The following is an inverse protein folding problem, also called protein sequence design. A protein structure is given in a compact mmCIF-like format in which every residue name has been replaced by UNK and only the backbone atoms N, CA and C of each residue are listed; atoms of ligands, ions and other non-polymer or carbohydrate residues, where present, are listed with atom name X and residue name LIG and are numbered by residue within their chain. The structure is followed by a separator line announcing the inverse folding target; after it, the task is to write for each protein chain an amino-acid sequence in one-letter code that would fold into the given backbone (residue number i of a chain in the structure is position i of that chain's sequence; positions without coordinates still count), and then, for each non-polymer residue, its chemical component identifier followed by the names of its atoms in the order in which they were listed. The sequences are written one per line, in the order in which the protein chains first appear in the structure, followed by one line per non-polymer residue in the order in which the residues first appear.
data_IF_624477008054
#
_entry.id   IF_624477008054
#
_cell.length_a   1.000
_cell.length_b   1.000
_cell.length_c   1.000
_cell.angle_alpha   90.00
_cell.angle_beta   90.00
_cell.angle_gamma   90.00
#
_symmetry.space_group_name_H-M   'P 1'
#
loop_
_entity.id
_entity.type
_entity.pdbx_description
1 polymer ?
#
# COMPACT_ATOMS: atom_id res chain seq x y z
N UNK A 1 -18.65 7.62 -104.41
CA UNK A 1 -17.51 6.42 -104.22
C UNK A 1 -17.45 6.04 -103.08
N UNK A 2 -18.53 5.34 -102.52
CA UNK A 2 -18.64 3.58 -102.26
C UNK A 2 -17.91 3.65 -100.35
N UNK A 3 -18.80 3.31 -99.67
CA UNK A 3 -18.71 2.07 -98.61
C UNK A 3 -17.66 2.10 -97.74
N UNK A 4 -18.41 2.71 -96.25
CA UNK A 4 -18.27 1.53 -94.81
C UNK A 4 -17.83 0.32 -95.05
N UNK A 5 -17.48 0.36 -93.51
CA UNK A 5 -17.72 -0.29 -92.96
C UNK A 5 -17.24 -0.97 -91.24
N UNK A 6 -17.73 -0.74 -90.16
CA UNK A 6 -17.31 -1.23 -89.07
C UNK A 6 -17.02 -0.36 -87.67
N UNK A 7 -18.05 -0.02 -87.36
CA UNK A 7 -18.53 -0.97 -85.72
C UNK A 7 -17.42 -0.98 -84.81
N UNK A 8 -18.08 -0.36 -83.63
CA UNK A 8 -18.72 -0.56 -82.33
C UNK A 8 -18.12 -2.56 -81.33
N UNK A 9 -18.10 -2.05 -80.19
CA UNK A 9 -18.28 -0.55 -78.89
C UNK A 9 -17.57 -1.41 -77.91
N UNK A 10 -17.70 -0.51 -76.59
CA UNK A 10 -17.78 -1.08 -75.29
C UNK A 10 -16.14 -0.99 -74.60
N UNK A 11 -15.95 -0.22 -73.71
CA UNK A 11 -15.20 -0.88 -72.51
C UNK A 11 -15.73 -0.12 -71.14
N UNK A 12 -16.37 -0.76 -70.54
CA UNK A 12 -16.44 -0.13 -69.31
C UNK A 12 -15.75 -1.20 -68.43
N UNK A 13 -14.62 -1.23 -67.12
CA UNK A 13 -14.69 -1.82 -66.04
C UNK A 13 -14.40 -0.82 -65.34
N UNK A 14 -14.77 -0.19 -64.01
CA UNK A 14 -14.26 0.44 -63.01
C UNK A 14 -13.52 -1.23 -61.90
N UNK A 15 -12.99 -0.51 -61.43
CA UNK A 15 -12.47 -0.91 -59.47
C UNK A 15 -11.20 -0.99 -59.14
N UNK A 16 -10.45 -1.29 -58.48
CA UNK A 16 -10.85 -0.40 -57.27
C UNK A 16 -9.55 0.12 -55.97
N UNK A 17 -8.62 1.25 -56.31
CA UNK A 17 -7.52 1.42 -55.14
C UNK A 17 -8.62 2.03 -54.03
N UNK A 18 -8.94 1.71 -53.24
CA UNK A 18 -8.67 2.01 -51.81
C UNK A 18 -8.46 1.15 -50.39
N UNK A 19 -7.51 1.77 -50.00
CA UNK A 19 -6.61 0.78 -49.22
C UNK A 19 -6.65 1.96 -48.23
N UNK A 20 -7.94 1.93 -46.84
CA UNK A 20 -8.14 2.68 -46.30
C UNK A 20 -6.81 3.25 -45.24
N UNK A 21 -6.51 4.14 -45.34
CA UNK A 21 -5.48 4.89 -43.95
C UNK A 21 -6.72 5.20 -42.89
N UNK A 22 -7.21 4.80 -42.08
CA UNK A 22 -7.97 5.28 -41.00
C UNK A 22 -7.54 4.83 -39.61
N UNK A 23 -7.40 5.56 -38.71
CA UNK A 23 -7.32 5.50 -37.62
C UNK A 23 -5.75 5.48 -36.74
N UNK A 24 -5.53 6.58 -36.81
CA UNK A 24 -4.23 6.62 -35.53
C UNK A 24 -4.64 7.27 -34.04
N UNK A 25 -5.93 6.49 -33.74
CA UNK A 25 -6.31 7.02 -32.11
C UNK A 25 -5.82 5.81 -31.02
N UNK A 26 -5.24 5.92 -29.84
CA UNK A 26 -3.85 5.19 -29.41
C UNK A 26 -4.87 4.12 -28.34
N UNK A 27 -5.13 3.30 -29.49
CA UNK A 27 -5.43 1.54 -29.15
C UNK A 27 -4.16 1.03 -29.11
N UNK A 28 -3.98 0.35 -27.95
CA UNK A 28 -2.42 0.02 -28.10
C UNK A 28 -3.26 -1.83 -28.50
N UNK A 29 -2.95 -1.87 -29.89
CA UNK A 29 -3.33 -3.38 -30.21
C UNK A 29 -2.37 -4.46 -29.46
N UNK A 30 -3.28 -5.60 -28.97
CA UNK A 30 -2.80 -6.30 -28.14
C UNK A 30 -1.82 -7.36 -28.75
N UNK A 31 -0.23 -6.91 -28.76
CA UNK A 31 0.49 -7.91 -29.73
C UNK A 31 0.59 -9.76 -29.60
N UNK A 32 0.01 -9.55 -30.71
CA UNK A 32 -0.09 -11.07 -30.86
C UNK A 32 0.51 -11.79 -31.60
N UNK A 33 0.73 -12.97 -32.04
CA UNK A 33 1.71 -13.90 -32.74
C UNK A 33 1.41 -13.66 -34.12
N UNK A 34 2.75 -12.84 -35.31
CA UNK A 34 2.64 -12.87 -36.19
C UNK A 34 2.49 -14.32 -36.81
N UNK A 35 1.91 -15.25 -36.65
CA UNK A 35 1.27 -16.35 -37.22
C UNK A 35 -0.05 -15.83 -37.89
N UNK A 36 -0.40 -15.88 -39.14
CA UNK A 36 -1.55 -14.96 -40.21
C UNK A 36 -2.77 -16.27 -39.15
N UNK A 37 -4.05 -15.18 -38.70
CA UNK A 37 -4.93 -15.19 -37.84
C UNK A 37 -4.60 -15.91 -36.40
N UNK A 38 -3.72 -15.69 -35.86
CA UNK A 38 -3.46 -15.94 -34.80
C UNK A 38 -3.52 -14.78 -33.43
N UNK A 39 -4.33 -15.35 -32.36
CA UNK A 39 -4.15 -14.32 -31.71
C UNK A 39 -3.95 -14.61 -30.09
N UNK A 40 -3.41 -15.45 -30.00
CA UNK A 40 -2.67 -15.76 -28.70
C UNK A 40 -1.07 -14.65 -28.77
N UNK A 41 -1.33 -14.33 -27.78
CA UNK A 41 0.26 -13.80 -27.18
C UNK A 41 2.01 -14.43 -27.62
N UNK A 42 2.58 -13.61 -28.59
CA UNK A 42 3.57 -14.00 -28.53
C UNK A 42 4.33 -14.77 -27.52
N UNK A 43 5.46 -15.60 -27.71
CA UNK A 43 6.21 -15.92 -26.03
C UNK A 43 7.37 -16.66 -26.71
N UNK A 44 7.57 -16.69 -28.23
CA UNK A 44 8.98 -17.30 -28.21
C UNK A 44 9.54 -16.30 -29.83
N UNK A 45 10.87 -16.39 -29.87
CA UNK A 45 11.58 -15.43 -30.62
C UNK A 45 13.37 -16.08 -30.79
N UNK A 46 13.80 -15.39 -31.82
CA UNK A 46 15.14 -15.91 -32.08
C UNK A 46 16.38 -15.89 -30.82
N UNK A 47 17.04 -16.53 -30.36
CA UNK A 47 18.64 -16.25 -29.94
C UNK A 47 18.62 -15.40 -29.52
N UNK A 48 18.88 -14.68 -28.27
CA UNK A 48 19.24 -13.44 -28.26
C UNK A 48 18.53 -11.90 -28.25
N UNK A 49 17.30 -12.34 -28.99
CA UNK A 49 16.33 -11.63 -29.26
C UNK A 49 15.36 -10.89 -28.53
N UNK A 50 14.98 -9.65 -27.55
CA UNK A 50 14.26 -9.37 -27.04
C UNK A 50 12.82 -8.97 -27.60
N UNK A 51 12.46 -9.61 -28.93
CA UNK A 51 11.20 -9.74 -29.14
C UNK A 51 10.31 -11.06 -28.95
N UNK A 52 9.12 -10.80 -29.26
CA UNK A 52 8.32 -12.30 -28.85
C UNK A 52 7.46 -12.64 -29.98
N UNK A 53 7.88 -13.31 -31.06
CA UNK A 53 7.04 -12.96 -32.31
C UNK A 53 6.17 -13.68 -32.50
N UNK A 54 6.69 -15.39 -31.97
CA UNK A 54 5.63 -16.40 -32.10
C UNK A 54 4.93 -17.26 -30.82
N UNK A 55 3.82 -17.71 -31.09
CA UNK A 55 3.45 -18.75 -30.05
C UNK A 55 4.00 -19.77 -29.70
N UNK A 56 3.71 -20.60 -28.93
CA UNK A 56 4.47 -21.90 -28.47
C UNK A 56 4.08 -22.98 -29.46
N UNK A 57 3.14 -22.51 -30.35
CA UNK A 57 2.53 -23.31 -31.43
C UNK A 57 2.67 -23.47 -32.85
N UNK A 58 3.74 -22.06 -32.61
CA UNK A 58 3.67 -21.30 -34.10
C UNK A 58 5.19 -21.51 -33.82
N UNK A 59 6.08 -21.83 -32.53
CA UNK A 59 8.01 -21.57 -32.82
C UNK A 59 8.01 -22.60 -34.02
N UNK A 60 9.29 -21.49 -34.53
CA UNK A 60 10.33 -22.08 -35.41
C UNK A 60 11.26 -22.82 -34.88
N UNK A 61 12.26 -23.57 -35.16
CA UNK A 61 13.31 -24.29 -35.21
C UNK A 61 14.33 -22.88 -35.11
N UNK A 62 15.03 -23.19 -33.62
CA UNK A 62 15.83 -21.95 -33.24
C UNK A 62 15.12 -21.17 -32.35
N UNK A 63 14.01 -21.22 -32.42
CA UNK A 63 13.49 -19.43 -31.67
C UNK A 63 13.16 -20.37 -29.98
N UNK A 64 13.86 -19.62 -28.86
CA UNK A 64 13.57 -19.62 -27.62
C UNK A 64 12.86 -19.23 -27.10
N UNK A 65 12.38 -19.39 -26.04
CA UNK A 65 11.28 -18.57 -24.77
C UNK A 65 11.82 -17.67 -24.63
N UNK A 66 11.74 -16.47 -25.36
CA UNK A 66 12.39 -14.98 -24.32
C UNK A 66 11.24 -14.12 -23.32
N UNK A 67 12.00 -13.83 -22.59
CA UNK A 67 11.29 -13.81 -21.38
C UNK A 67 10.87 -12.52 -20.98
N UNK A 68 9.49 -12.39 -20.78
CA UNK A 68 8.96 -11.62 -20.89
C UNK A 68 9.21 -10.31 -19.65
N UNK A 69 9.72 -9.27 -20.38
CA UNK A 69 10.26 -8.31 -18.35
C UNK A 69 9.04 -7.79 -17.58
N UNK A 70 7.48 -7.96 -18.20
CA UNK A 70 6.97 -7.67 -17.13
C UNK A 70 6.39 -9.00 -16.63
N UNK A 71 6.74 -10.22 -16.68
CA UNK A 71 6.74 -11.45 -15.56
C UNK A 71 7.91 -11.54 -14.48
N UNK A 72 7.44 -12.52 -14.00
CA UNK A 72 8.57 -13.07 -12.58
C UNK A 72 9.38 -13.88 -13.44
N UNK A 73 10.82 -13.37 -13.12
CA UNK A 73 11.48 -14.31 -13.35
C UNK A 73 11.56 -15.69 -13.74
N UNK A 74 11.28 -16.32 -12.41
CA UNK A 74 10.81 -17.79 -12.11
C UNK A 74 10.02 -18.38 -13.56
N UNK A 75 10.66 -19.67 -13.79
CA UNK A 75 9.86 -20.15 -15.18
C UNK A 75 8.41 -20.67 -14.90
N UNK A 76 7.90 -20.24 -16.17
CA UNK A 76 6.41 -20.30 -15.97
C UNK A 76 5.76 -19.67 -15.21
N UNK A 77 6.08 -18.85 -14.55
CA UNK A 77 5.56 -17.90 -13.58
C UNK A 77 5.11 -17.34 -14.11
N UNK A 78 3.54 -16.63 -13.97
CA UNK A 78 2.25 -15.91 -15.13
C UNK A 78 2.57 -14.40 -14.22
N UNK A 79 2.72 -14.60 -12.89
CA UNK A 79 2.73 -13.13 -11.57
C UNK A 79 3.39 -11.85 -13.05
N UNK A 80 3.28 -10.43 -11.96
CA UNK A 80 3.89 -9.56 -12.12
C UNK A 80 5.34 -9.86 -10.80
N UNK A 81 6.63 -8.95 -10.86
CA UNK A 81 7.11 -9.01 -10.88
C UNK A 81 7.00 -8.08 -9.74
N UNK A 82 7.04 -7.67 -8.21
CA UNK A 82 7.25 -6.67 -7.76
C UNK A 82 8.39 -6.10 -6.73
N UNK A 83 9.34 -7.70 -6.40
CA UNK A 83 10.46 -7.56 -5.76
C UNK A 83 11.77 -7.60 -6.63
N UNK A 84 12.98 -7.24 -5.96
CA UNK A 84 14.57 -6.67 -6.65
C UNK A 84 15.28 -6.17 -5.76
N UNK A 85 16.47 -6.47 -6.03
CA UNK A 85 17.92 -5.48 -5.49
C UNK A 85 17.47 -4.51 -4.50
N UNK A 86 17.89 -4.09 -3.42
CA UNK A 86 17.53 -2.83 -2.96
C UNK A 86 18.06 -1.61 -3.60
N UNK A 87 17.40 -0.65 -3.83
CA UNK A 87 18.34 0.57 -5.21
C UNK A 87 17.69 -0.10 -6.52
N UNK A 88 17.59 -1.19 -6.75
CA UNK A 88 17.52 -1.16 -8.01
C UNK A 88 16.14 -0.51 -8.57
N UNK A 89 15.58 -0.32 -10.19
CA UNK A 89 14.74 -0.07 -10.50
C UNK A 89 13.73 -1.21 -10.99
N UNK A 90 14.76 -2.31 -11.42
CA UNK A 90 14.62 -3.55 -12.13
C UNK A 90 14.06 -4.80 -10.56
N UNK A 91 12.31 -4.93 -11.35
CA UNK A 91 11.87 -5.83 -10.77
C UNK A 91 11.68 -6.83 -11.14
N UNK A 92 11.79 -8.40 -10.73
CA UNK A 92 12.58 -9.56 -11.00
C UNK A 92 11.23 -10.73 -10.69
N UNK A 93 11.27 -10.58 -9.78
CA UNK A 93 10.19 -11.51 -8.90
C UNK A 93 9.27 -11.32 -8.30
N UNK A 94 8.42 -12.08 -8.22
CA UNK A 94 6.93 -11.98 -7.57
C UNK A 94 7.20 -12.41 -6.11
N UNK A 95 6.90 -12.08 -4.86
CA UNK A 95 6.54 -12.54 -3.53
C UNK A 95 6.33 -13.93 -3.24
N UNK A 96 6.75 -14.95 -4.15
CA UNK A 96 6.73 -16.26 -4.30
C UNK A 96 7.73 -16.76 -4.47
N UNK A 97 8.52 -16.20 -5.22
CA UNK A 97 10.12 -16.44 -5.98
C UNK A 97 11.22 -15.36 -5.38
N UNK A 98 10.84 -14.61 -4.56
CA UNK A 98 11.63 -13.40 -4.19
C UNK A 98 12.80 -14.32 -3.45
N UNK A 99 13.65 -14.27 -3.86
CA UNK A 99 15.63 -14.32 -3.33
C UNK A 99 15.64 -14.16 -2.05
N UNK A 100 16.45 -14.32 -1.14
CA UNK A 100 17.03 -14.13 0.02
C UNK A 100 17.93 -12.86 -0.42
N UNK A 101 17.41 -11.61 0.83
CA UNK A 101 18.09 -10.43 0.38
C UNK A 101 17.49 -9.31 -0.67
N UNK A 102 16.30 -9.93 -1.19
CA UNK A 102 15.41 -9.60 -2.28
C UNK A 102 14.47 -8.63 -1.24
N UNK A 103 13.76 -7.25 -1.84
CA UNK A 103 12.87 -6.22 -1.13
C UNK A 103 12.32 -5.77 -2.19
N UNK A 104 10.87 -5.79 -1.96
CA UNK A 104 9.78 -5.13 -2.45
C UNK A 104 10.50 -3.49 -3.17
N UNK A 105 10.30 -3.67 -4.14
CA UNK A 105 10.45 -2.05 -4.50
C UNK A 105 10.01 -1.59 -5.56
N UNK A 106 8.34 -2.20 -5.81
CA UNK A 106 7.09 -2.19 -6.35
C UNK A 106 6.61 -0.72 -5.53
N UNK A 107 6.38 -1.70 -4.08
CA UNK A 107 5.55 -0.59 -2.92
C UNK A 107 6.27 0.73 -2.44
N UNK A 108 5.77 1.61 -1.86
CA UNK A 108 6.10 2.88 -1.42
C UNK A 108 6.71 2.42 -0.14
N UNK A 109 8.07 2.80 0.26
CA UNK A 109 8.73 2.96 1.65
C UNK A 109 8.69 4.25 2.08
N UNK A 110 8.25 4.35 3.34
CA UNK A 110 9.06 5.34 4.28
C UNK A 110 10.02 6.15 3.83
N UNK A 111 9.96 7.65 3.84
CA UNK A 111 11.43 8.24 2.90
C UNK A 111 12.25 8.43 3.98
N UNK A 112 12.24 7.56 5.37
CA UNK A 112 13.37 7.71 6.34
C UNK A 112 14.27 6.23 5.78
N UNK A 113 15.73 6.77 6.10
CA UNK A 113 16.38 5.87 5.39
C UNK A 113 16.77 4.35 6.14
N UNK A 114 16.31 3.39 5.54
CA UNK A 114 16.41 2.18 6.23
C UNK A 114 14.87 1.46 6.41
N UNK A 115 13.77 2.36 6.67
CA UNK A 115 12.44 2.23 7.06
C UNK A 115 11.89 1.52 6.04
N UNK A 116 11.10 -0.14 6.43
CA UNK A 116 10.65 -0.69 5.46
C UNK A 116 9.34 -0.68 5.64
N UNK A 117 8.64 0.14 6.58
CA UNK A 117 6.92 0.32 6.34
C UNK A 117 6.40 1.03 5.54
N UNK A 118 5.54 1.21 5.23
CA UNK A 118 4.60 1.87 4.41
C UNK A 118 4.40 3.22 4.98
N UNK A 119 4.65 4.34 4.08
CA UNK A 119 4.35 5.83 4.32
C UNK A 119 2.43 5.91 4.55
N UNK A 120 2.27 6.47 5.44
CA UNK A 120 0.87 6.64 5.70
C UNK A 120 0.28 8.08 6.20
N UNK A 121 1.66 8.77 6.35
CA UNK A 121 1.87 10.54 6.81
C UNK A 121 2.27 11.42 5.62
N UNK A 122 1.45 12.62 5.64
CA UNK A 122 2.06 13.55 4.81
C UNK A 122 1.99 14.88 4.82
N UNK A 123 2.33 15.51 4.67
CA UNK A 123 1.47 17.01 4.69
C UNK A 123 0.31 17.40 4.27
N UNK A 124 -0.42 18.24 5.18
CA UNK A 124 -1.71 18.26 5.16
C UNK A 124 -2.17 19.16 3.62
N UNK A 125 -3.02 18.89 2.94
CA UNK A 125 -3.54 19.32 1.45
C UNK A 125 -2.64 18.26 0.84
N UNK A 126 -1.76 17.58 0.90
CA UNK A 126 -0.99 16.46 0.14
C UNK A 126 -1.52 15.50 -0.46
N UNK A 127 -1.72 14.62 -2.07
CA UNK A 127 -1.38 13.61 -1.97
C UNK A 127 -0.23 12.63 -1.55
N UNK A 128 0.59 12.98 -1.56
CA UNK A 128 2.13 12.10 -1.61
C UNK A 128 1.92 12.18 0.51
N UNK A 129 2.54 10.54 0.14
CA UNK A 129 2.40 10.02 1.73
C UNK A 129 3.82 9.77 1.75
N UNK A 130 4.90 10.19 2.48
CA UNK A 130 5.91 10.56 2.80
C UNK A 130 6.27 9.18 4.23
N UNK A 131 5.97 9.53 4.77
CA UNK A 131 6.38 8.94 6.58
C UNK A 131 5.77 7.77 6.86
N UNK A 132 6.19 6.96 7.64
CA UNK A 132 5.21 5.81 8.74
C UNK A 132 5.00 6.64 10.06
N UNK A 133 4.36 6.09 10.73
CA UNK A 133 3.46 6.49 11.76
C UNK A 133 4.92 6.82 13.04
N UNK A 134 5.74 5.86 12.88
CA UNK A 134 7.11 6.31 13.92
C UNK A 134 7.88 7.35 13.21
N UNK A 135 7.79 7.18 11.56
CA UNK A 135 8.98 8.65 11.32
C UNK A 135 7.80 9.98 11.53
N UNK A 136 6.98 9.87 11.66
CA UNK A 136 6.43 10.84 11.25
C UNK A 136 6.68 12.28 12.16
N UNK A 137 6.46 13.38 11.49
CA UNK A 137 7.04 14.52 12.11
C UNK A 137 5.61 15.26 12.48
N UNK A 138 5.86 16.11 13.40
CA UNK A 138 4.56 17.46 14.08
C UNK A 138 4.06 18.25 12.70
N UNK A 139 2.81 18.00 12.87
CA UNK A 139 2.53 18.72 12.09
C UNK A 139 1.67 17.85 10.82
N UNK A 140 2.29 16.60 10.31
CA UNK A 140 2.12 15.25 10.15
C UNK A 140 0.88 15.26 10.04
N UNK A 141 -0.25 14.85 9.03
CA UNK A 141 -1.28 14.26 9.40
C UNK A 141 -1.40 12.61 8.06
N UNK A 142 -2.17 11.63 8.95
CA UNK A 142 -2.57 10.01 7.97
C UNK A 142 -3.54 10.76 7.26
N UNK A 143 -3.27 10.82 5.95
CA UNK A 143 -3.53 10.92 4.37
C UNK A 143 -4.04 9.15 3.84
N UNK A 144 -4.05 8.14 4.63
CA UNK A 144 -4.73 6.72 4.55
C UNK A 144 -6.09 7.24 4.99
N UNK A 145 -6.28 7.51 6.05
CA UNK A 145 -7.87 7.48 6.82
C UNK A 145 -8.90 8.75 6.57
N UNK A 146 -9.37 8.90 5.52
CA UNK A 146 -10.55 10.63 5.36
C UNK A 146 -10.56 11.03 7.04
N UNK A 147 -10.00 12.27 6.81
CA UNK A 147 -10.58 12.95 8.25
C UNK A 147 -12.02 13.35 7.70
N UNK A 148 -12.49 13.72 9.10
CA UNK A 148 -13.93 14.15 9.25
C UNK A 148 -14.31 15.82 8.76
N UNK A 149 -14.64 15.86 7.41
CA UNK A 149 -15.47 16.76 7.07
C UNK A 149 -15.59 17.91 7.66
N UNK A 150 -15.90 18.11 8.76
CA UNK A 150 -15.98 19.02 9.72
C UNK A 150 -15.00 20.16 9.43
N UNK A 151 -15.01 21.35 9.42
CA UNK A 151 -13.90 22.34 9.02
C UNK A 151 -13.29 22.31 11.01
N UNK A 152 -11.59 22.09 10.40
CA UNK A 152 -10.54 22.18 11.74
C UNK A 152 -10.74 20.82 12.30
N UNK A 153 -11.42 19.68 11.72
CA UNK A 153 -11.80 18.18 12.61
C UNK A 153 -10.65 17.51 11.82
N UNK A 154 -9.63 17.00 12.82
CA UNK A 154 -8.45 16.01 12.58
C UNK A 154 -8.91 14.42 12.72
N UNK A 155 -9.84 14.12 13.42
CA UNK A 155 -9.94 13.20 13.62
C UNK A 155 -10.94 11.95 12.38
N UNK A 156 -10.98 10.79 12.27
CA UNK A 156 -10.93 10.26 11.21
C UNK A 156 -12.47 9.67 10.93
N UNK A 157 -13.24 10.11 10.04
CA UNK A 157 -14.32 9.61 9.52
C UNK A 157 -14.78 8.28 9.57
N UNK A 158 -15.67 7.94 10.25
CA UNK A 158 -16.16 6.61 10.32
C UNK A 158 -17.90 6.68 9.83
N UNK A 159 -18.58 7.78 9.97
CA UNK A 159 -19.61 7.88 9.83
C UNK A 159 -20.27 8.49 8.49
N UNK A 160 -21.88 8.00 8.09
CA UNK A 160 -21.54 8.46 6.50
C UNK A 160 -23.29 8.18 6.32
N UNK A 161 -24.36 8.21 5.13
CA UNK A 161 -25.52 8.38 4.72
C UNK A 161 -25.60 6.03 4.72
N UNK A 162 -26.50 5.94 5.05
CA UNK A 162 -26.81 4.58 4.79
C UNK A 162 -26.71 4.09 4.05
N UNK A 163 -26.13 3.15 3.27
CA UNK A 163 -25.63 2.48 2.21
C UNK A 163 -24.60 3.32 1.22
N UNK A 164 -24.08 4.01 1.63
CA UNK A 164 -22.66 5.10 1.59
C UNK A 164 -21.29 4.13 1.37
N UNK A 165 -20.94 3.73 0.44
CA UNK A 165 -19.12 3.78 0.51
C UNK A 165 -18.30 4.32 1.48
N UNK A 166 -19.16 5.94 1.08
CA UNK A 166 -17.96 7.08 1.78
C UNK A 166 -17.89 7.34 3.10
N UNK A 167 -17.41 7.33 4.09
CA UNK A 167 -17.06 8.46 5.17
C UNK A 167 -16.90 9.63 5.09
N UNK A 168 -17.57 10.05 6.05
CA UNK A 168 -17.71 11.74 5.74
C UNK A 168 -17.30 12.62 7.32
N UNK A 169 -17.97 11.80 8.15
CA UNK A 169 -17.84 12.75 9.60
C UNK A 169 -17.30 11.63 10.69
N UNK A 170 -17.05 12.27 11.60
CA UNK A 170 -16.46 11.62 13.33
C UNK A 170 -17.86 11.54 13.67
N UNK A 171 -17.57 10.56 15.05
CA UNK A 171 -18.40 10.22 16.06
C UNK A 171 -19.27 12.14 16.44
N UNK A 172 -18.43 12.34 16.57
CA UNK A 172 -18.53 13.97 17.31
C UNK A 172 -19.53 15.02 16.07
N UNK A 173 -19.25 14.53 15.39
CA UNK A 173 -19.83 15.47 14.27
C UNK A 173 -20.67 14.88 13.38
N UNK A 174 -21.21 13.65 13.69
CA UNK A 174 -21.84 12.80 13.11
C UNK A 174 -23.77 13.68 13.00
N UNK A 175 -24.18 13.86 11.57
CA UNK A 175 -25.28 14.01 11.39
C UNK A 175 -26.63 13.16 11.86
N UNK A 176 -27.34 13.68 11.88
CA UNK A 176 -28.90 13.27 12.51
C UNK A 176 -29.41 12.09 11.39
N UNK A 177 -29.47 10.88 11.50
CA UNK A 177 -29.50 9.52 10.42
C UNK A 177 -28.31 9.01 9.72
N UNK A 178 -27.43 9.83 10.00
CA UNK A 178 -26.10 9.25 9.71
C UNK A 178 -25.37 7.79 10.83
N UNK A 179 -24.89 6.89 9.64
CA UNK A 179 -24.65 5.40 10.01
C UNK A 179 -23.35 5.33 10.67
N UNK A 180 -22.75 4.53 10.88
CA UNK A 180 -20.95 3.85 11.29
C UNK A 180 -21.11 3.06 10.24
N UNK A 181 -20.24 3.34 8.28
CA UNK A 181 -20.27 2.46 7.71
C UNK A 181 -19.01 1.80 7.71
N UNK A 182 -17.95 2.49 8.65
CA UNK A 182 -16.55 1.95 9.12
C UNK A 182 -16.66 0.87 9.21
N UNK A 183 -17.60 0.17 10.19
CA UNK A 183 -16.92 -0.91 10.70
C UNK A 183 -18.76 -1.50 10.23
N UNK A 184 -18.17 -3.59 10.27
CA UNK A 184 -19.58 -3.96 9.75
C UNK A 184 -20.67 -3.89 10.92
N UNK A 185 -21.60 -3.62 9.77
CA UNK A 185 -23.21 -3.92 10.48
C UNK A 185 -23.48 -5.40 10.98
N UNK A 186 -24.11 -4.96 12.21
CA UNK A 186 -25.29 -6.21 12.74
C UNK A 186 -26.00 -6.77 11.31
N UNK A 187 -25.62 -8.39 10.91
CA UNK A 187 -26.02 -8.91 9.42
C UNK A 187 -27.94 -9.05 9.66
N UNK A 188 -28.57 -9.04 10.85
CA UNK A 188 -30.03 -8.59 10.72
C UNK A 188 -30.97 -7.28 10.09
N UNK A 189 -31.81 -7.72 9.15
CA UNK A 189 -32.02 -6.89 8.08
C UNK A 189 -32.44 -5.71 8.73
N UNK A 190 -32.11 -4.42 8.22
CA UNK A 190 -32.68 -3.42 8.70
C UNK A 190 -31.72 -2.10 9.91
N UNK A 191 -30.92 -3.56 10.52
CA UNK A 191 -30.20 -3.34 11.45
C UNK A 191 -28.94 -2.28 11.19
N UNK A 192 -28.65 -0.62 11.66
CA UNK A 192 -27.75 -0.43 11.46
C UNK A 192 -26.42 -0.18 12.67
N UNK A 193 -26.53 -1.24 13.38
CA UNK A 193 -26.05 -0.84 14.57
C UNK A 193 -24.50 -2.01 14.63
N UNK A 194 -23.60 -1.57 15.25
CA UNK A 194 -22.10 -2.00 14.95
C UNK A 194 -21.86 -3.94 15.34
N UNK A 195 -21.67 -4.87 14.24
CA UNK A 195 -21.62 -6.13 15.13
C UNK A 195 -20.51 -5.84 16.38
N UNK A 196 -21.19 -6.97 16.99
CA UNK A 196 -19.86 -7.32 18.65
C UNK A 196 -19.83 -8.94 18.80
N UNK A 197 -21.32 -9.34 18.25
CA UNK A 197 -21.88 -11.13 18.67
C UNK A 197 -21.39 -11.71 17.54
N UNK A 198 -20.85 -13.18 18.03
CA UNK A 198 -20.53 -14.24 17.48
C UNK A 198 -20.50 -15.37 17.80
N UNK A 199 -19.70 -16.15 17.13
CA UNK A 199 -19.70 -17.78 17.48
C UNK A 199 -18.71 -17.44 18.49
N UNK A 200 -18.60 -18.98 19.45
CA UNK A 200 -17.35 -18.49 20.82
C UNK A 200 -16.35 -19.45 19.36
N UNK A 201 -15.10 -19.08 19.59
CA UNK A 201 -14.11 -19.60 18.86
C UNK A 201 -13.83 -18.44 17.29
N UNK A 202 -14.90 -17.79 17.05
CA UNK A 202 -15.04 -17.46 15.93
C UNK A 202 -14.01 -15.83 15.86
N UNK A 203 -13.52 -15.19 14.78
CA UNK A 203 -13.12 -14.29 14.99
C UNK A 203 -14.06 -12.95 14.13
N UNK A 204 -14.88 -13.88 13.73
CA UNK A 204 -16.48 -12.65 12.78
C UNK A 204 -17.45 -12.78 14.06
N UNK A 205 -17.51 -10.79 13.82
CA UNK A 205 -18.87 -10.05 14.36
C UNK A 205 -19.73 -10.36 13.60
N UNK A 206 -21.00 -11.05 13.52
CA UNK A 206 -22.26 -10.90 12.92
C UNK A 206 -23.39 -10.30 13.21
N UNK A 207 -23.43 -9.82 14.40
CA UNK A 207 -24.72 -9.71 15.26
C UNK A 207 -24.37 -8.54 16.53
N UNK A 208 -25.16 -7.77 16.53
CA UNK A 208 -25.28 -6.51 17.57
C UNK A 208 -25.54 -7.47 19.23
N UNK A 209 -26.08 -6.45 19.77
CA UNK A 209 -26.69 -7.40 21.28
C UNK A 209 -27.86 -7.76 21.12
N UNK A 210 -29.15 -6.66 20.52
CA UNK A 210 -30.15 -7.02 20.23
C UNK A 210 -30.79 -8.03 19.84
N UNK A 211 -29.74 -8.18 18.42
CA UNK A 211 -29.98 -9.42 17.41
C UNK A 211 -29.04 -10.41 17.57
N UNK A 212 -28.47 -10.82 18.85
CA UNK A 212 -27.42 -12.06 18.98
C UNK A 212 -28.64 -13.28 19.40
N UNK A 213 -28.28 -14.13 18.38
CA UNK A 213 -28.82 -15.88 18.69
C UNK A 213 -28.06 -16.09 20.33
N UNK A 214 -28.82 -17.45 20.40
CA UNK A 214 -28.52 -17.93 21.57
C UNK A 214 -27.11 -18.57 21.75
N UNK A 215 -25.96 -18.49 22.53
CA UNK A 215 -25.16 -19.57 21.82
C UNK A 215 -23.72 -18.32 21.50
N UNK A 216 -24.26 -16.90 21.31
CA UNK A 216 -23.30 -16.05 20.58
C UNK A 216 -22.41 -15.34 21.94
N UNK A 217 -21.79 -14.92 21.72
CA UNK A 217 -20.38 -13.95 22.77
C UNK A 217 -19.87 -13.36 22.20
N UNK A 218 -19.40 -12.32 23.03
CA UNK A 218 -19.15 -10.73 22.73
C UNK A 218 -17.60 -10.82 22.32
N UNK A 219 -17.18 -11.13 20.92
CA UNK A 219 -16.22 -10.76 20.58
C UNK A 219 -15.19 -9.78 20.90
N UNK A 220 -15.44 -8.76 21.18
CA UNK A 220 -14.33 -7.69 21.90
C UNK A 220 -13.75 -7.95 23.28
N UNK A 221 -14.51 -8.67 23.68
CA UNK A 221 -13.78 -9.02 25.02
C UNK A 221 -12.51 -10.42 24.63
N UNK A 222 -13.32 -11.60 24.03
CA UNK A 222 -12.65 -12.79 24.08
C UNK A 222 -11.14 -12.57 23.21
N UNK A 223 -10.67 -11.49 22.96
CA UNK A 223 -9.96 -10.80 22.27
C UNK A 223 -8.27 -11.17 22.86
N UNK A 224 -8.23 -12.08 23.78
CA UNK A 224 -7.04 -11.89 23.95
C UNK A 224 -6.53 -13.71 25.28
N UNK A 225 -8.13 -14.18 24.84
CA UNK A 225 -7.62 -15.88 25.81
C UNK A 225 -7.10 -17.29 24.93
N UNK A 226 -7.09 -17.01 23.54
CA UNK A 226 -6.50 -17.58 22.62
C UNK A 226 -5.03 -17.65 22.14
N UNK A 227 -4.22 -17.12 23.06
CA UNK A 227 -2.75 -16.85 22.77
C UNK A 227 -2.00 -17.10 24.11
N UNK A 228 -2.23 -17.52 25.06
CA UNK A 228 -1.90 -18.06 26.13
C UNK A 228 -2.60 -19.26 26.72
N UNK A 229 -2.20 -20.54 26.48
CA UNK A 229 -1.84 -21.29 27.21
C UNK A 229 -1.41 -21.07 28.63
N UNK A 230 -1.94 -20.92 29.83
CA UNK A 230 -1.59 -20.68 31.01
C UNK A 230 -1.37 -22.30 31.31
N UNK A 231 0.07 -22.73 31.10
CA UNK A 231 0.32 -23.53 31.68
C UNK A 231 -0.03 -23.67 33.35
N UNK A 232 -0.98 -24.72 33.34
CA UNK A 232 -0.88 -24.94 35.37
C UNK A 232 0.22 -25.12 35.81
N UNK A 233 0.47 -24.08 36.83
CA UNK A 233 1.61 -24.48 37.50
C UNK A 233 0.90 -25.37 38.86
N UNK A 234 2.04 -26.55 38.62
CA UNK A 234 1.88 -27.41 39.57
C UNK A 234 1.98 -26.77 40.83
N UNK A 235 1.07 -27.09 42.07
CA UNK A 235 1.79 -26.72 43.32
C UNK A 235 2.45 -27.03 43.88
N UNK A 236 3.89 -26.50 44.29
CA UNK A 236 4.97 -26.35 44.75
C UNK A 236 5.06 -27.39 46.01
N UNK A 237 5.18 -28.28 46.29
CA UNK A 237 4.98 -28.96 47.75
C UNK A 237 6.44 -28.93 48.35
N UNK A 238 6.14 -27.48 49.29
CA UNK A 238 6.61 -27.34 50.78
C UNK A 238 7.34 -28.21 51.75
N UNK A 239 8.52 -28.77 51.18
CA UNK A 239 8.72 -29.51 51.97
C UNK A 239 9.57 -29.35 53.34
N UNK A 240 9.23 -29.14 54.16
CA UNK A 240 9.77 -28.64 55.61
C UNK A 240 11.18 -29.13 56.13
N UNK A 241 12.24 -28.64 55.98
CA UNK A 241 13.22 -29.31 56.76
C UNK A 241 13.75 -29.04 57.90
N UNK A 242 13.79 -29.07 58.86
CA UNK A 242 13.80 -28.48 59.94
C UNK A 242 15.89 -28.29 60.60
N UNK A 243 15.63 -27.08 61.01
CA UNK A 243 17.17 -26.61 61.33
C UNK A 243 18.08 -27.75 62.20
N UNK A 244 18.33 -27.44 62.36
CA UNK A 244 20.28 -27.88 63.07
C UNK A 244 21.00 -26.62 63.32
N UNK A 245 21.10 -25.76 64.26
CA UNK A 245 21.66 -24.89 64.61
C UNK A 245 23.15 -24.53 64.41
N UNK A 246 23.99 -23.86 64.17
CA UNK A 246 25.30 -23.51 64.69
C UNK A 246 25.27 -22.43 64.50
N UNK A 247 25.23 -21.15 65.33
CA UNK A 247 26.63 -20.35 66.37
C UNK A 247 27.07 -19.71 64.87
N UNK A 248 26.42 -18.04 65.78
CA UNK A 248 27.34 -16.86 65.63
C UNK A 248 28.68 -16.83 66.10
N UNK A 249 29.37 -15.94 66.19
CA UNK A 249 29.55 -14.54 65.74
C UNK A 249 30.59 -13.51 65.18
N UNK A 250 30.15 -12.63 64.20
CA UNK A 250 31.60 -11.66 65.10
C UNK A 250 31.24 -10.11 63.74
N UNK A 251 30.38 -9.05 63.86
CA UNK A 251 31.25 -7.78 63.70
C UNK A 251 30.92 -6.68 62.85
N UNK A 252 29.77 -5.87 63.73
CA UNK A 252 29.19 -4.58 63.48
C UNK A 252 30.43 -3.49 64.07
N UNK A 253 30.62 -2.33 63.65
CA UNK A 253 29.24 -1.46 62.92
C UNK A 253 30.36 -0.19 62.05
N UNK A 254 30.23 0.36 61.63
CA UNK A 254 29.42 1.78 61.98
C UNK A 254 29.64 3.00 60.86
N UNK A 255 28.78 4.26 60.80
CA UNK A 255 28.30 5.09 60.09
C UNK A 255 27.48 5.39 59.12
N UNK A 256 26.42 6.15 58.96
CA UNK A 256 26.13 7.60 59.40
C UNK A 256 26.63 8.78 58.40
N UNK A 257 25.21 9.86 58.43
CA UNK A 257 25.29 10.80 58.10
C UNK A 257 24.69 11.47 56.56
N UNK A 258 24.02 12.15 56.11
CA UNK A 258 23.51 13.37 56.15
C UNK A 258 24.65 14.11 54.99
N UNK A 259 23.73 14.91 54.49
CA UNK A 259 22.81 15.90 54.62
C UNK A 259 22.72 17.02 52.82
N UNK A 260 21.89 17.25 52.60
CA UNK A 260 21.55 18.91 51.99
C UNK A 260 22.54 19.70 51.23
N UNK A 261 22.00 20.04 50.28
CA UNK A 261 22.19 21.38 49.64
C UNK A 261 22.38 21.79 48.37
N UNK A 262 22.01 22.62 46.91
CA UNK A 262 21.06 23.89 47.10
C UNK A 262 21.78 25.14 46.90
N UNK A 263 21.83 25.41 45.95
CA UNK A 263 22.44 26.92 45.73
C UNK A 263 23.06 26.47 43.86
N UNK A 264 22.56 27.38 42.74
CA UNK A 264 22.12 28.64 42.35
C UNK A 264 23.12 29.43 41.76
N UNK A 265 23.06 29.69 40.29
CA UNK A 265 23.61 30.44 39.95
C UNK A 265 23.57 30.64 38.59
N UNK A 266 23.26 31.70 37.92
CA UNK A 266 23.09 32.06 36.60
C UNK A 266 24.82 32.39 35.85
N UNK A 267 24.59 32.67 34.84
CA UNK A 267 26.38 32.94 34.55
C UNK A 267 26.33 32.73 33.11
N UNK A 268 25.37 33.65 32.06
CA UNK A 268 25.90 33.53 30.44
C UNK A 268 27.22 33.78 29.73
N UNK A 269 28.34 33.52 29.00
CA UNK A 269 29.23 33.91 28.16
C UNK A 269 29.78 33.02 27.49
N UNK A 270 29.61 33.10 26.10
CA UNK A 270 30.02 33.04 24.81
C UNK A 270 31.06 32.02 24.36
N UNK A 271 30.87 31.33 23.63
CA UNK A 271 31.67 31.12 22.60
C UNK A 271 31.83 29.81 21.73
N UNK A 272 30.82 30.01 20.95
CA UNK A 272 32.04 29.56 19.41
C UNK A 272 32.01 28.65 18.97
N UNK A 273 31.39 26.93 18.39
CA UNK A 273 32.56 27.07 16.84
C UNK A 273 31.17 26.06 16.05
N UNK A 274 30.61 27.19 15.09
CA UNK A 274 29.72 25.77 13.95
C UNK A 274 31.30 26.03 12.99
N UNK A 275 30.94 24.90 12.37
CA UNK A 275 31.58 24.46 10.50
C UNK A 275 30.38 25.03 9.83
N UNK A 276 30.92 26.28 8.84
CA UNK A 276 29.94 26.98 7.54
C UNK A 276 29.38 25.10 6.73
N UNK A 277 28.75 25.50 5.76
CA UNK A 277 29.18 26.12 4.73
C UNK A 277 27.77 26.46 4.10
N UNK A 278 27.71 27.62 3.23
CA UNK A 278 26.24 27.67 2.79
C UNK A 278 26.48 29.11 1.52
N UNK A 279 25.71 28.57 0.57
CA UNK A 279 25.26 29.38 -0.79
C UNK A 279 26.38 30.05 -1.83
N UNK A 280 25.87 29.11 -3.07
CA UNK A 280 25.99 30.17 -4.32
C UNK A 280 24.40 30.16 -4.59
N UNK A 281 23.43 30.77 -4.67
CA UNK A 281 22.59 31.25 -5.32
C UNK A 281 22.04 32.78 -6.09
N UNK A 282 22.28 32.58 -7.39
CA UNK A 282 22.73 33.48 -8.34
C UNK A 282 21.04 34.33 -8.66
N UNK A 283 20.79 35.08 -8.28
CA UNK A 283 20.07 36.19 -8.83
C UNK A 283 19.12 36.55 -9.80
N UNK A 284 17.94 36.09 -10.25
CA UNK A 284 16.99 36.12 -11.69
C UNK A 284 15.54 36.84 -11.82
N UNK A 285 15.51 37.40 -12.31
CA UNK A 285 14.35 38.55 -11.37
C UNK A 285 13.12 38.17 -11.95
N UNK A 286 11.85 38.70 -11.25
CA UNK A 286 10.23 38.68 -11.73
C UNK A 286 10.27 39.52 -12.82
N UNK A 287 9.57 39.01 -13.78
CA UNK A 287 8.12 39.51 -14.20
C UNK A 287 6.61 38.86 -14.01
N UNK A 288 5.57 39.43 -13.92
CA UNK A 288 4.40 39.39 -13.84
C UNK A 288 3.74 40.38 -15.06
N UNK A 289 2.62 39.42 -15.65
CA UNK A 289 1.85 39.82 -16.32
C UNK A 289 0.61 38.95 -16.27
N UNK A 290 -0.16 39.09 -15.85
CA UNK A 290 -1.59 37.91 -16.11
C UNK A 290 -1.93 37.94 -18.37
N UNK A 291 -2.47 37.37 -18.46
CA UNK A 291 -4.08 37.27 -19.23
C UNK A 291 -4.63 36.32 -19.37
N UNK A 292 -5.92 36.25 -18.46
CA UNK A 292 -6.74 35.33 -18.71
C UNK A 292 -7.32 35.34 -20.01
N UNK A 293 -7.74 34.23 -21.04
CA UNK A 293 -8.63 34.09 -21.94
C UNK A 293 -10.22 33.42 -21.96
N UNK A 294 -11.31 34.30 -21.25
CA UNK A 294 -11.88 33.63 -21.47
C UNK A 294 -13.16 34.21 -23.04
N UNK A 295 -13.86 33.62 -22.63
CA UNK A 295 -14.69 33.85 -24.46
C UNK A 295 -15.54 34.30 -24.77
N UNK A 296 -15.96 34.49 -26.37
CA UNK A 296 -16.91 34.78 -27.14
C UNK A 296 -17.61 33.99 -28.24
#
# INVERSE_FOLDING_TARGET
MERESGGAAAGEAATAEAAEATAAEGVRTLRSCQAKGCTKRPSYGMEGSKKQEYCAEHKKDGMVGVRNKYLCAHHGCTKHPTFGVDGSRKKEFCAKHKREGMVDIFTKRCVHQGCTNHPSFGVDGSRKKELCAEHKRGGMVNLVNKRCAHQGCTTRASYGVNGSKKTELCAKHKADGMVDISHKRCAHQGCTTRASYGVDGSNKREFCAEHKQDRMVNLWRTRGAASSERVPQQPQMKENVRVLDTVDPAGAPSGADERESAGGGAGAVRGRWMPAWIRLFRSLPRRRTYCCRQSA
#
